data_IF_250297679517
#
_entry.id   IF_250297679517
#
_cell.length_a   1.000
_cell.length_b   1.000
_cell.length_c   1.000
_cell.angle_alpha   90.00
_cell.angle_beta   90.00
_cell.angle_gamma   90.00
#
_symmetry.space_group_name_H-M   'P 1'
#
loop_
_entity.id
_entity.type
_entity.pdbx_description
1 polymer ?
#
# COMPACT_ATOMS: atom_id res chain seq x y z
N UNK A 1 28.83 -47.99 -9.34
CA UNK A 1 28.66 -48.13 -8.30
C UNK A 1 26.74 -47.50 -7.92
N UNK A 2 25.71 -48.00 -8.36
CA UNK A 2 24.43 -47.92 -8.47
C UNK A 2 23.77 -48.01 -7.65
N UNK A 3 22.92 -47.36 -6.88
CA UNK A 3 22.18 -47.01 -5.37
C UNK A 3 20.78 -47.27 -5.77
N UNK A 4 20.47 -48.28 -5.67
CA UNK A 4 18.67 -48.78 -5.67
C UNK A 4 18.23 -48.27 -4.24
N UNK A 5 16.99 -47.82 -4.66
CA UNK A 5 16.02 -46.79 -3.30
C UNK A 5 14.85 -47.78 -3.71
N UNK A 6 14.89 -48.38 -2.29
CA UNK A 6 13.55 -48.95 -2.31
C UNK A 6 12.48 -47.97 -1.55
N UNK A 7 11.07 -47.87 -2.15
CA UNK A 7 10.40 -46.96 -2.01
C UNK A 7 9.84 -47.40 -0.70
N UNK A 8 9.79 -46.85 0.23
CA UNK A 8 8.49 -47.22 1.63
C UNK A 8 7.30 -46.43 1.37
N UNK A 9 6.68 -47.53 1.85
CA UNK A 9 4.72 -47.36 1.90
C UNK A 9 4.27 -46.65 2.58
N UNK A 10 4.22 -45.49 2.90
CA UNK A 10 3.16 -44.12 3.70
C UNK A 10 1.71 -45.07 3.99
N UNK A 11 1.87 -45.69 4.92
CA UNK A 11 0.50 -45.87 5.38
C UNK A 11 -0.76 -44.68 5.66
N UNK A 12 -0.84 -44.49 5.33
CA UNK A 12 -1.75 -42.95 6.01
C UNK A 12 -3.02 -43.64 6.32
N UNK A 13 -2.92 -43.63 7.72
CA UNK A 13 -4.20 -43.87 8.16
C UNK A 13 -4.97 -42.55 8.85
N UNK A 14 -5.91 -42.71 7.43
CA UNK A 14 -6.87 -42.29 8.29
C UNK A 14 -7.81 -42.15 8.89
N UNK A 15 -7.59 -41.05 9.76
CA UNK A 15 -8.60 -41.15 11.66
C UNK A 15 -9.69 -40.65 10.59
N UNK A 16 -10.92 -41.65 10.55
CA UNK A 16 -12.65 -40.86 10.59
C UNK A 16 -12.68 -40.13 11.95
N UNK A 17 -13.12 -38.56 11.92
CA UNK A 17 -13.72 -37.87 12.71
C UNK A 17 -15.14 -38.19 13.25
N UNK A 18 -15.07 -38.85 13.76
CA UNK A 18 -16.78 -39.36 14.45
C UNK A 18 -17.51 -38.41 14.47
N UNK A 19 -18.48 -38.82 13.91
CA UNK A 19 -20.10 -37.15 13.41
C UNK A 19 -20.39 -37.04 14.94
N UNK A 20 -20.72 -37.97 15.77
CA UNK A 20 -20.83 -37.14 17.39
C UNK A 20 -19.93 -36.13 17.49
N UNK A 21 -18.51 -36.04 17.23
CA UNK A 21 -17.78 -34.76 17.93
C UNK A 21 -18.36 -33.45 17.25
N UNK A 22 -18.49 -33.63 16.09
CA UNK A 22 -18.99 -32.98 15.08
C UNK A 22 -20.22 -32.09 15.56
N UNK A 23 -21.52 -32.86 15.53
CA UNK A 23 -22.26 -32.61 16.42
C UNK A 23 -22.38 -31.71 17.97
N UNK A 24 -21.72 -32.00 18.43
CA UNK A 24 -21.69 -31.17 19.90
C UNK A 24 -20.87 -30.34 19.48
N UNK A 25 -19.90 -29.79 18.95
CA UNK A 25 -19.11 -28.63 18.85
C UNK A 25 -20.47 -27.73 18.42
N UNK A 26 -21.17 -28.42 17.19
CA UNK A 26 -21.91 -27.22 16.79
C UNK A 26 -23.23 -26.76 17.58
N UNK A 27 -23.67 -27.78 18.67
CA UNK A 27 -24.60 -27.50 19.70
C UNK A 27 -24.05 -26.64 20.83
N UNK A 28 -23.05 -26.35 20.69
CA UNK A 28 -22.34 -25.54 22.16
C UNK A 28 -22.52 -24.27 21.31
N UNK A 29 -21.97 -23.95 19.96
CA UNK A 29 -21.57 -22.78 19.30
C UNK A 29 -23.11 -22.16 18.96
N UNK A 30 -23.90 -23.12 19.07
CA UNK A 30 -25.70 -22.68 18.80
C UNK A 30 -25.64 -22.04 20.07
N UNK A 31 -25.85 -22.47 21.46
CA UNK A 31 -26.02 -22.24 22.50
C UNK A 31 -25.12 -20.69 23.01
N UNK A 32 -24.35 -20.70 22.42
CA UNK A 32 -23.17 -19.37 23.31
C UNK A 32 -23.97 -18.14 21.93
N UNK A 33 -24.55 -18.35 20.49
CA UNK A 33 -25.05 -17.66 19.78
C UNK A 33 -26.56 -17.19 20.92
N UNK A 34 -26.82 -18.13 21.23
CA UNK A 34 -28.74 -17.75 21.70
C UNK A 34 -28.47 -17.05 23.39
N UNK A 35 -27.58 -16.68 23.61
CA UNK A 35 -27.27 -16.49 25.29
C UNK A 35 -26.41 -14.77 24.60
N UNK A 36 -26.21 -14.36 23.64
CA UNK A 36 -25.05 -13.06 23.48
C UNK A 36 -26.11 -11.81 22.25
N UNK A 37 -27.92 -11.93 22.42
CA UNK A 37 -28.19 -11.33 22.16
C UNK A 37 -29.13 -10.36 22.64
N UNK A 38 -29.04 -9.24 23.36
CA UNK A 38 -30.13 -8.46 23.59
C UNK A 38 -30.99 -8.19 23.15
N UNK A 39 -32.31 -8.36 23.78
CA UNK A 39 -33.55 -7.95 22.98
C UNK A 39 -33.88 -6.77 24.31
N UNK A 40 -34.08 -5.33 23.94
CA UNK A 40 -34.84 -4.18 24.41
C UNK A 40 -35.01 -3.29 23.33
N UNK A 41 -36.25 -2.82 23.11
CA UNK A 41 -37.39 -3.00 23.22
C UNK A 41 -38.38 -2.03 22.08
N UNK A 42 -40.06 -2.94 21.49
CA UNK A 42 -40.54 -1.69 20.99
C UNK A 42 -41.00 -0.84 21.39
N UNK A 43 -42.00 0.12 20.70
CA UNK A 43 -42.48 1.31 20.93
C UNK A 43 -43.13 1.92 20.06
N UNK A 44 -44.93 1.57 19.42
CA UNK A 44 -45.30 1.62 18.63
C UNK A 44 -45.61 3.11 18.44
N UNK A 45 -45.67 3.62 17.52
CA UNK A 45 -47.37 4.40 16.57
C UNK A 45 -47.63 4.76 15.89
N UNK A 46 -48.32 3.92 14.52
CA UNK A 46 -49.48 4.20 13.69
C UNK A 46 -49.67 5.37 13.05
N UNK A 47 -50.19 5.64 11.53
CA UNK A 47 -50.65 5.90 10.77
C UNK A 47 -51.50 7.15 9.89
N UNK A 48 -50.93 7.79 9.01
CA UNK A 48 -51.73 8.85 7.90
C UNK A 48 -50.65 9.11 6.85
N UNK A 49 -51.15 8.02 5.57
CA UNK A 49 -52.63 8.83 4.96
C UNK A 49 -51.77 9.71 3.78
N UNK A 50 -51.80 9.65 2.15
CA UNK A 50 -52.11 10.48 0.91
C UNK A 50 -50.77 11.40 0.72
N UNK A 51 -50.25 11.67 -0.20
CA UNK A 51 -50.74 11.49 -1.57
C UNK A 51 -49.91 11.72 -2.77
N UNK A 52 -50.45 11.32 -3.81
CA UNK A 52 -49.73 11.41 -5.35
C UNK A 52 -49.13 12.67 -5.45
N UNK A 53 -48.22 12.52 -6.54
CA UNK A 53 -48.05 13.46 -7.57
C UNK A 53 -46.55 13.08 -8.44
N UNK A 54 -46.66 12.74 -9.41
CA UNK A 54 -45.79 12.70 -10.52
C UNK A 54 -46.02 14.34 -11.28
N UNK A 55 -45.37 15.03 -11.70
CA UNK A 55 -44.70 15.00 -12.87
C UNK A 55 -42.89 15.35 -13.41
N UNK A 56 -42.39 14.70 -14.46
CA UNK A 56 -41.71 15.71 -15.36
C UNK A 56 -42.20 16.65 -16.26
N UNK A 57 -41.64 17.10 -17.26
CA UNK A 57 -40.45 17.30 -17.63
C UNK A 57 -39.11 18.48 -18.12
N UNK A 58 -38.39 17.99 -19.07
CA UNK A 58 -37.84 18.82 -20.01
C UNK A 58 -37.59 20.40 -20.10
N UNK A 59 -36.82 21.07 -20.25
CA UNK A 59 -36.41 22.16 -21.71
C UNK A 59 -34.72 22.57 -21.13
N UNK A 60 -34.05 23.01 -21.98
CA UNK A 60 -34.19 23.26 -23.37
C UNK A 60 -32.24 23.63 -24.02
N UNK A 61 -32.00 23.28 -24.80
CA UNK A 61 -31.14 24.03 -25.94
C UNK A 61 -30.99 24.79 -26.16
N UNK A 62 -30.35 26.13 -25.57
CA UNK A 62 -29.76 27.40 -26.14
C UNK A 62 -28.06 27.47 -26.64
N UNK A 63 -28.45 27.40 -27.84
CA UNK A 63 -27.06 27.94 -28.37
C UNK A 63 -27.03 29.53 -28.59
N UNK A 64 -25.91 30.24 -28.54
CA UNK A 64 -25.69 31.25 -28.53
C UNK A 64 -24.35 31.76 -28.88
N UNK A 65 -24.36 31.83 -30.61
CA UNK A 65 -22.67 32.60 -31.22
C UNK A 65 -23.15 34.12 -30.90
N UNK A 66 -21.78 34.68 -30.18
CA UNK A 66 -21.16 35.41 -30.07
C UNK A 66 -19.84 36.08 -29.91
N UNK A 67 -18.98 36.69 -31.26
CA UNK A 67 -18.21 37.37 -31.62
C UNK A 67 -17.40 37.69 -30.48
N UNK A 68 -15.48 37.48 -30.38
CA UNK A 68 -14.68 37.75 -29.82
C UNK A 68 -14.19 38.88 -29.22
N UNK A 69 -13.93 39.13 -27.74
CA UNK A 69 -13.43 40.80 -28.04
C UNK A 69 -11.71 40.29 -27.94
N UNK A 70 -11.22 41.67 -28.47
CA UNK A 70 -10.15 41.83 -28.77
C UNK A 70 -9.40 42.75 -27.35
N UNK A 71 -8.18 42.45 -27.20
CA UNK A 71 -7.42 43.30 -26.30
C UNK A 71 -7.28 42.06 -24.75
N UNK A 72 -6.91 41.06 -24.27
CA UNK A 72 -6.35 40.81 -23.42
C UNK A 72 -4.88 40.85 -23.40
N UNK A 73 -4.23 41.53 -22.66
CA UNK A 73 -2.73 42.28 -22.37
C UNK A 73 -1.95 40.90 -21.89
N UNK A 74 -1.01 40.65 -22.63
CA UNK A 74 -0.31 39.74 -22.38
C UNK A 74 0.83 39.80 -21.35
N UNK A 75 -0.01 39.23 -19.96
CA UNK A 75 0.96 39.12 -18.76
C UNK A 75 1.83 38.62 -18.55
N UNK A 76 3.02 39.34 -18.40
CA UNK A 76 4.34 39.35 -18.23
C UNK A 76 4.68 37.66 -17.83
N UNK A 77 5.32 37.18 -18.60
CA UNK A 77 6.27 35.64 -18.18
C UNK A 77 6.50 36.13 -16.86
N UNK A 78 5.67 35.41 -16.02
CA UNK A 78 6.25 35.42 -14.57
C UNK A 78 7.46 34.40 -14.67
N UNK A 79 8.81 34.77 -14.77
CA UNK A 79 10.07 34.31 -14.86
C UNK A 79 9.67 32.75 -14.01
N UNK A 80 10.65 31.31 -14.30
CA UNK A 80 9.91 30.17 -13.58
C UNK A 80 10.53 30.65 -11.97
N UNK A 81 10.03 30.47 -10.42
CA UNK A 81 10.31 30.81 -9.28
C UNK A 81 11.90 30.33 -9.18
N UNK A 82 12.53 30.60 -9.15
CA UNK A 82 13.82 30.35 -8.42
C UNK A 82 13.89 29.31 -7.39
N UNK A 83 14.26 28.02 -7.88
CA UNK A 83 14.64 27.39 -7.03
C UNK A 83 14.84 27.86 -5.47
N UNK A 84 13.55 27.49 -4.82
CA UNK A 84 14.21 28.06 -3.23
C UNK A 84 15.75 27.57 -2.56
N UNK A 85 16.14 28.53 -2.68
CA UNK A 85 17.80 27.96 -2.12
C UNK A 85 18.45 27.24 -0.71
N UNK A 86 16.74 26.57 0.31
CA UNK A 86 16.28 25.50 0.89
C UNK A 86 16.01 24.24 0.26
N UNK A 87 15.76 24.02 -1.00
CA UNK A 87 15.74 22.73 -1.60
C UNK A 87 17.31 22.05 -1.90
N UNK A 88 18.56 22.88 -1.48
CA UNK A 88 19.95 22.43 -1.69
C UNK A 88 20.60 21.18 -1.07
N UNK A 89 20.06 21.04 0.14
CA UNK A 89 20.76 20.21 0.76
C UNK A 89 20.18 18.77 1.58
N UNK A 90 19.79 17.88 0.80
CA UNK A 90 19.52 16.56 1.34
C UNK A 90 20.60 16.09 1.54
N UNK A 91 20.67 15.23 2.91
CA UNK A 91 22.03 14.31 2.98
C UNK A 91 21.79 13.23 1.68
N UNK A 92 23.08 13.46 0.88
CA UNK A 92 23.44 12.17 -0.28
C UNK A 92 24.45 11.11 0.98
N UNK A 93 25.01 10.27 -0.11
CA UNK A 93 25.69 9.42 0.62
C UNK A 93 27.57 9.82 1.40
N UNK A 94 27.44 10.59 -0.01
CA UNK A 94 29.19 11.16 0.16
C UNK A 94 29.10 12.06 1.22
N UNK A 95 28.20 12.61 1.14
CA UNK A 95 28.20 13.53 3.37
C UNK A 95 28.00 12.58 4.62
N UNK A 96 27.55 11.49 4.21
CA UNK A 96 27.29 10.04 5.09
C UNK A 96 28.58 9.96 5.48
N UNK A 97 28.96 8.60 4.03
CA UNK A 97 29.81 7.98 4.11
C UNK A 97 30.86 7.74 5.32
N UNK A 98 31.49 8.75 6.03
CA UNK A 98 32.35 9.06 6.46
C UNK A 98 32.13 8.67 8.09
N UNK A 99 31.00 9.08 8.23
CA UNK A 99 30.01 8.83 9.91
C UNK A 99 29.39 7.82 9.80
N UNK A 100 28.75 6.88 9.21
CA UNK A 100 28.20 5.91 9.34
C UNK A 100 28.97 4.48 10.15
N UNK A 101 28.80 4.18 10.78
CA UNK A 101 29.36 3.13 11.35
C UNK A 101 28.54 1.43 10.90
N UNK A 102 29.39 0.50 10.97
CA UNK A 102 29.08 -0.68 10.18
C UNK A 102 28.78 -1.05 11.87
N UNK A 103 27.33 -1.98 11.80
CA UNK A 103 26.70 -2.78 12.88
C UNK A 103 26.36 -4.35 12.08
N UNK A 104 26.74 -5.14 12.64
CA UNK A 104 26.32 -6.44 12.38
C UNK A 104 25.34 -7.21 13.05
N UNK A 105 24.24 -6.22 13.31
CA UNK A 105 23.14 -6.50 14.32
C UNK A 105 22.13 -5.79 13.71
N UNK A 106 20.85 -6.64 14.13
CA UNK A 106 19.52 -5.95 14.56
C UNK A 106 18.94 -4.33 14.89
N UNK A 107 19.19 -3.21 14.28
CA UNK A 107 18.69 -2.73 14.95
C UNK A 107 18.28 -1.06 13.85
N UNK A 108 17.92 0.04 14.48
CA UNK A 108 17.28 1.15 13.62
C UNK A 108 18.68 2.04 14.00
N UNK A 109 19.14 2.78 12.89
CA UNK A 109 19.80 4.23 12.57
C UNK A 109 18.97 5.26 12.71
N UNK A 110 19.42 6.66 13.35
CA UNK A 110 19.33 7.82 12.86
C UNK A 110 20.41 8.48 12.87
N UNK A 111 20.08 9.73 11.49
CA UNK A 111 21.08 10.28 11.11
C UNK A 111 20.75 11.61 11.59
N UNK A 112 20.95 12.06 12.52
CA UNK A 112 20.75 13.78 12.79
C UNK A 112 21.27 14.73 12.31
N UNK A 113 20.98 15.95 12.03
CA UNK A 113 21.01 17.28 11.49
C UNK A 113 21.11 18.05 12.69
N UNK A 114 21.65 19.31 12.80
CA UNK A 114 21.24 20.76 13.58
C UNK A 114 20.21 21.83 12.60
N UNK A 115 19.69 21.12 11.38
CA UNK A 115 19.10 22.48 10.23
C UNK A 115 18.30 23.50 11.05
N UNK A 116 17.86 23.20 11.86
CA UNK A 116 17.35 24.29 12.77
C UNK A 116 17.68 26.05 12.79
N UNK A 117 19.07 25.72 12.45
CA UNK A 117 19.89 27.14 12.48
C UNK A 117 20.60 27.75 11.41
N UNK A 118 21.15 26.95 10.20
CA UNK A 118 21.87 27.04 9.36
C UNK A 118 22.21 28.45 8.79
N UNK A 119 22.52 29.47 8.86
CA UNK A 119 22.58 30.87 8.66
C UNK A 119 23.06 30.71 7.02
N UNK A 120 23.01 31.51 5.68
CA UNK A 120 23.42 31.27 4.67
C UNK A 120 24.76 31.13 4.28
N UNK A 121 25.42 31.36 5.43
CA UNK A 121 26.82 31.50 5.43
C UNK A 121 27.75 30.37 6.47
N UNK A 122 26.74 29.02 6.88
CA UNK A 122 27.51 28.31 7.46
C UNK A 122 27.92 26.97 6.45
N UNK A 123 29.25 26.41 7.27
CA UNK A 123 29.67 25.09 6.30
C UNK A 123 28.68 24.13 6.99
N UNK A 124 28.97 22.79 5.47
CA UNK A 124 27.76 21.95 5.43
C UNK A 124 27.29 21.30 7.16
N UNK A 125 25.79 21.11 6.79
CA UNK A 125 25.14 20.73 7.80
C UNK A 125 25.66 19.52 8.87
N UNK A 126 25.75 19.59 9.91
CA UNK A 126 26.91 18.61 10.77
C UNK A 126 25.80 17.48 11.10
N UNK A 127 26.53 16.50 10.47
CA UNK A 127 25.50 15.15 11.08
C UNK A 127 25.81 14.39 12.30
N UNK A 128 25.27 13.48 12.64
CA UNK A 128 25.75 12.76 13.30
C UNK A 128 24.97 11.39 13.87
N UNK A 129 25.54 10.27 13.80
CA UNK A 129 24.55 8.89 13.60
C UNK A 129 24.05 8.83 15.22
N UNK A 130 23.12 8.04 15.33
CA UNK A 130 22.58 7.32 16.12
C UNK A 130 22.24 6.08 15.96
N UNK A 131 22.90 5.22 17.32
CA UNK A 131 22.15 3.45 16.13
C UNK A 131 21.51 3.16 17.75
N UNK A 132 20.37 2.58 17.54
CA UNK A 132 19.67 1.57 18.55
C UNK A 132 19.51 -0.03 18.59
N UNK A 133 19.60 -0.53 19.24
CA UNK A 133 19.48 -2.22 18.95
C UNK A 133 18.50 -2.40 19.18
N UNK A 134 17.99 -3.50 18.09
CA UNK A 134 15.76 -3.72 18.49
C UNK A 134 16.46 -4.76 20.05
N UNK A 135 15.36 -4.81 20.74
CA UNK A 135 14.42 -5.06 21.42
C UNK A 135 13.50 -6.28 21.04
N UNK A 136 13.44 -7.10 22.13
CA UNK A 136 11.67 -7.73 22.09
C UNK A 136 11.16 -7.18 23.34
N UNK A 137 9.59 -7.03 22.90
CA UNK A 137 8.84 -7.00 24.04
C UNK A 137 8.29 -8.29 24.96
N UNK A 138 7.53 -8.09 25.98
CA UNK A 138 6.66 -9.12 26.45
C UNK A 138 5.96 -9.98 25.54
N UNK A 139 5.43 -9.01 24.28
CA UNK A 139 4.69 -9.39 23.96
C UNK A 139 5.05 -10.59 22.58
N UNK A 140 6.61 -10.21 22.11
CA UNK A 140 7.71 -11.10 21.34
C UNK A 140 7.31 -9.47 20.07
N UNK A 141 7.22 -8.55 20.14
CA UNK A 141 7.29 -7.79 19.13
C UNK A 141 9.14 -6.77 19.56
N UNK A 142 9.53 -6.87 17.93
CA UNK A 142 10.55 -6.31 18.00
C UNK A 142 10.81 -4.70 17.97
N UNK A 143 11.20 -3.89 18.82
CA UNK A 143 11.18 -3.04 18.60
C UNK A 143 12.36 -2.06 18.99
N UNK A 144 12.87 -0.73 18.25
CA UNK A 144 13.86 -0.02 18.57
C UNK A 144 13.61 1.22 18.98
N UNK A 145 14.47 1.86 20.17
CA UNK A 145 14.03 2.84 20.75
C UNK A 145 15.22 4.33 20.13
N UNK A 146 14.59 4.91 19.50
CA UNK A 146 15.85 6.38 18.93
C UNK A 146 15.89 7.03 20.11
N UNK A 147 16.65 6.95 20.67
CA UNK A 147 17.27 8.05 21.79
C UNK A 147 16.58 9.61 21.59
N UNK A 148 15.78 10.17 22.64
CA UNK A 148 15.44 11.85 22.47
C UNK A 148 16.66 12.83 22.19
N UNK A 149 16.03 13.95 21.05
CA UNK A 149 17.31 14.35 20.84
C UNK A 149 16.61 15.73 20.29
N UNK A 150 17.31 17.03 20.14
CA UNK A 150 16.95 18.59 19.70
C UNK A 150 17.36 18.57 18.18
N UNK A 151 18.14 17.76 17.56
CA UNK A 151 18.23 17.29 16.47
C UNK A 151 17.13 16.74 15.63
N UNK A 152 16.87 17.16 14.29
CA UNK A 152 15.95 16.50 12.98
C UNK A 152 16.36 15.36 13.03
N UNK A 153 15.81 14.72 12.93
CA UNK A 153 16.22 13.07 11.97
C UNK A 153 15.99 13.06 10.78
N UNK A 154 17.19 13.29 9.95
CA UNK A 154 17.35 13.76 8.38
C UNK A 154 17.18 12.10 7.83
N UNK A 155 17.79 11.19 7.91
CA UNK A 155 18.05 9.93 7.80
C UNK A 155 17.43 8.87 8.90
N UNK A 156 16.70 7.87 8.39
CA UNK A 156 16.20 6.60 8.85
C UNK A 156 16.97 5.50 8.42
N UNK A 157 17.24 4.55 8.76
CA UNK A 157 18.21 3.25 8.37
C UNK A 157 17.38 2.34 9.26
N UNK A 158 18.23 0.77 8.72
CA UNK A 158 17.77 -0.39 9.31
C UNK A 158 19.39 -1.20 8.80
N UNK A 159 19.97 -1.44 10.21
CA UNK A 159 20.70 -2.94 9.87
C UNK A 159 20.44 -3.94 10.23
N UNK A 160 20.74 -5.02 9.47
CA UNK A 160 20.49 -5.95 10.02
C UNK A 160 22.08 -7.33 9.81
N UNK A 161 22.30 -8.17 10.56
CA UNK A 161 23.51 -9.16 10.58
C UNK A 161 23.41 -9.49 9.25
N UNK A 162 24.22 -9.77 8.46
CA UNK A 162 25.15 -10.06 7.50
C UNK A 162 24.67 -11.67 6.89
N UNK A 163 24.70 -12.38 8.01
CA UNK A 163 23.81 -13.81 7.60
C UNK A 163 22.34 -14.14 7.23
N UNK A 164 21.49 -12.67 8.01
CA UNK A 164 19.94 -12.60 7.67
C UNK A 164 19.89 -11.98 6.23
N UNK A 165 21.01 -11.95 5.04
CA UNK A 165 20.31 -11.80 3.64
C UNK A 165 19.67 -10.71 3.05
N UNK A 166 19.86 -9.66 4.16
CA UNK A 166 18.92 -8.33 4.05
C UNK A 166 18.82 -7.71 2.40
N UNK A 167 17.51 -8.03 1.49
CA UNK A 167 17.74 -7.65 0.58
C UNK A 167 16.80 -6.14 0.13
N UNK A 168 15.52 -5.71 0.68
CA UNK A 168 15.17 -4.75 0.79
C UNK A 168 14.49 -4.43 2.20
N UNK A 169 13.37 -2.93 1.81
CA UNK A 169 13.23 -2.43 3.55
C UNK A 169 12.39 -1.34 3.13
N UNK A 170 11.11 -1.64 3.48
CA UNK A 170 9.78 -0.50 3.71
C UNK A 170 9.75 -0.01 4.99
N UNK A 171 9.35 1.56 4.54
CA UNK A 171 8.89 2.04 5.97
C UNK A 171 7.59 2.85 6.18
N UNK A 172 6.93 1.96 7.01
CA UNK A 172 5.25 2.70 7.00
C UNK A 172 5.59 3.56 8.74
N UNK A 173 4.44 4.43 8.77
CA UNK A 173 4.10 5.14 9.62
C UNK A 173 2.83 4.27 10.03
N UNK A 174 2.55 4.36 11.50
CA UNK A 174 1.57 3.84 12.45
C UNK A 174 0.73 4.95 12.64
N UNK A 175 -0.41 4.68 12.63
CA UNK A 175 -1.79 5.34 12.87
C UNK A 175 -2.56 4.41 13.37
N UNK A 176 -3.46 5.36 14.45
CA UNK A 176 -4.54 4.81 15.09
C UNK A 176 -5.37 3.53 14.19
N UNK A 177 -5.76 2.79 15.26
CA UNK A 177 -6.57 1.40 15.10
C UNK A 177 -5.46 0.54 13.94
N UNK A 178 -4.11 0.26 14.06
CA UNK A 178 -2.95 -0.11 13.44
C UNK A 178 -3.08 0.03 11.77
N UNK A 179 -3.84 1.00 11.70
CA UNK A 179 -3.43 1.55 10.06
C UNK A 179 -2.06 2.10 9.39
N UNK A 180 -1.24 1.27 8.47
CA UNK A 180 0.17 1.70 8.04
C UNK A 180 -0.07 2.39 6.75
N UNK A 181 0.50 3.90 6.99
CA UNK A 181 1.02 4.60 5.51
C UNK A 181 2.19 3.91 5.12
N UNK A 182 2.39 4.08 3.94
CA UNK A 182 3.52 3.85 3.51
C UNK A 182 4.10 5.17 3.11
N UNK A 183 5.38 4.89 4.02
CA UNK A 183 6.42 6.45 4.03
C UNK A 183 7.12 6.60 2.88
N UNK A 184 6.71 7.60 1.78
CA UNK A 184 7.57 7.94 0.43
C UNK A 184 8.93 8.16 0.88
N UNK A 185 10.18 7.17 -0.17
CA UNK A 185 10.99 6.97 1.24
C UNK A 185 12.37 7.01 -0.30
N UNK A 186 13.34 7.35 -0.43
CA UNK A 186 14.46 7.54 -1.28
C UNK A 186 15.82 6.48 -0.23
N UNK A 187 16.28 5.79 -1.12
CA UNK A 187 17.00 5.32 -0.06
C UNK A 187 18.55 5.48 -1.00
N UNK A 188 19.23 5.88 0.44
CA UNK A 188 20.82 6.17 0.04
C UNK A 188 21.74 5.16 0.70
N UNK A 189 22.92 5.37 -0.07
CA UNK A 189 23.76 4.62 0.36
C UNK A 189 24.33 3.37 -0.28
N UNK A 190 25.08 2.43 0.27
CA UNK A 190 26.07 1.06 -0.97
C UNK A 190 24.78 0.14 -1.30
N UNK A 191 23.74 0.39 -0.44
CA UNK A 191 22.69 -0.50 -1.09
C UNK A 191 22.80 -2.01 -0.23
N UNK A 192 22.51 -3.26 -0.34
CA UNK A 192 22.23 -4.10 0.24
C UNK A 192 23.35 -4.81 0.94
N UNK A 193 24.80 -4.10 0.23
CA UNK A 193 25.93 -4.85 0.49
C UNK A 193 26.61 -5.34 1.74
N UNK A 194 26.00 -4.11 2.49
CA UNK A 194 26.38 -3.76 4.18
C UNK A 194 25.14 -4.23 4.83
N UNK A 195 23.94 -5.00 4.52
CA UNK A 195 23.02 -5.45 5.48
C UNK A 195 22.38 -3.98 6.05
N UNK A 196 22.70 -2.92 5.34
CA UNK A 196 22.18 -1.57 5.80
C UNK A 196 21.21 -0.86 5.23
N UNK A 197 20.12 -0.23 5.39
CA UNK A 197 19.49 0.76 4.51
C UNK A 197 19.60 1.82 5.12
N UNK A 198 19.38 3.03 4.61
CA UNK A 198 19.70 4.47 4.76
C UNK A 198 18.50 5.29 3.83
N UNK A 199 17.41 5.67 4.16
CA UNK A 199 16.43 6.14 3.86
C UNK A 199 15.92 7.55 4.18
N UNK A 200 15.74 8.74 3.16
CA UNK A 200 15.02 9.97 3.48
C UNK A 200 14.31 9.91 2.83
N UNK A 201 13.04 10.59 3.49
CA UNK A 201 11.70 10.58 3.23
C UNK A 201 11.25 11.42 2.12
N UNK A 202 10.97 11.11 1.21
CA UNK A 202 10.47 11.89 0.03
C UNK A 202 8.65 12.87 0.02
N UNK A 203 8.86 14.43 -0.15
CA UNK A 203 7.46 14.32 0.17
C UNK A 203 6.75 14.14 -1.19
N UNK A 204 5.32 13.97 -0.77
CA UNK A 204 4.63 14.00 -1.85
C UNK A 204 4.17 14.49 -2.83
N UNK A 205 4.66 15.76 -2.96
CA UNK A 205 4.68 16.99 -3.62
C UNK A 205 5.95 17.95 -4.34
N UNK A 206 6.87 17.30 -3.75
CA UNK A 206 8.17 18.17 -4.27
C UNK A 206 9.05 17.41 -2.84
N UNK A 207 10.34 18.55 -3.08
CA UNK A 207 11.39 18.44 -2.13
C UNK A 207 11.55 17.93 -1.11
N UNK A 208 12.15 16.98 -0.46
CA UNK A 208 12.21 16.16 0.53
C UNK A 208 12.26 17.48 1.86
N UNK A 209 11.10 17.89 2.06
CA UNK A 209 10.92 18.97 3.65
C UNK A 209 11.07 18.53 4.61
N UNK A 210 11.23 17.52 5.10
CA UNK A 210 10.44 16.97 6.77
C UNK A 210 11.36 15.91 6.67
N UNK A 211 12.31 16.48 7.66
CA UNK A 211 12.68 14.76 8.30
C UNK A 211 11.91 13.77 8.96
N UNK A 212 12.44 12.98 9.78
CA UNK A 212 11.20 12.20 10.20
C UNK A 212 11.04 12.42 11.34
N UNK A 213 9.23 12.60 11.54
CA UNK A 213 8.49 13.44 12.80
C UNK A 213 8.64 12.51 13.66
N UNK A 214 8.36 12.79 15.14
CA UNK A 214 8.35 11.79 16.30
C UNK A 214 6.77 11.30 15.92
N UNK A 215 6.98 9.80 16.52
CA UNK A 215 5.78 8.90 16.16
C UNK A 215 6.68 7.43 16.37
N UNK A 216 5.36 6.45 16.34
CA UNK A 216 5.15 5.01 15.69
C UNK A 216 6.00 4.59 13.90
N UNK A 217 6.72 3.92 13.92
CA UNK A 217 7.22 3.39 12.51
C UNK A 217 7.38 1.83 12.60
N UNK A 218 6.78 1.12 11.35
CA UNK A 218 6.85 -0.21 11.02
C UNK A 218 8.13 -0.16 10.09
N UNK A 219 9.21 -0.54 10.21
CA UNK A 219 10.35 -1.41 8.97
C UNK A 219 10.16 -2.68 8.99
N UNK A 220 9.70 -2.89 7.56
CA UNK A 220 9.88 -4.35 6.94
C UNK A 220 11.12 -4.22 6.58
N UNK A 221 11.78 -4.91 6.89
CA UNK A 221 12.75 -6.11 6.00
C UNK A 221 12.62 -7.12 5.11
N UNK A 222 12.64 -7.53 4.19
CA UNK A 222 12.69 -8.56 3.34
C UNK A 222 14.25 -9.54 3.36
N UNK A 223 14.13 -10.30 4.15
CA UNK A 223 15.52 -11.18 3.80
C UNK A 223 15.00 -12.75 3.28
N UNK A 224 16.34 -13.09 2.86
CA UNK A 224 16.30 -14.56 2.23
C UNK A 224 15.11 -15.52 2.93
N UNK A 225 14.58 -15.63 4.28
CA UNK A 225 13.83 -16.20 4.86
C UNK A 225 12.22 -15.89 5.28
N UNK A 226 12.26 -14.80 4.87
CA UNK A 226 10.71 -14.28 4.98
C UNK A 226 10.90 -12.86 5.25
N UNK A 227 9.94 -11.91 5.74
CA UNK A 227 9.80 -10.78 6.22
C UNK A 227 10.12 -10.30 7.41
N UNK A 228 11.09 -9.37 7.81
CA UNK A 228 10.93 -9.22 9.25
C UNK A 228 10.80 -7.98 9.88
N UNK A 229 9.76 -7.90 11.08
CA UNK A 229 8.79 -6.60 11.53
C UNK A 229 9.67 -6.18 12.65
N UNK A 230 10.17 -4.59 12.51
CA UNK A 230 10.59 -3.77 13.56
C UNK A 230 10.09 -2.29 13.66
N UNK A 231 9.17 -2.56 15.13
CA UNK A 231 9.06 -1.24 15.21
C UNK A 231 9.71 -0.18 15.83
N UNK A 232 10.00 0.97 15.12
CA UNK A 232 11.07 2.14 15.22
C UNK A 232 10.51 2.83 16.31
N UNK A 233 10.81 3.38 16.91
CA UNK A 233 10.02 3.99 18.13
C UNK A 233 10.66 5.82 18.13
N UNK A 234 9.97 6.73 17.19
CA UNK A 234 10.84 8.41 17.64
C UNK A 234 10.09 9.04 18.81
N UNK A 235 11.09 9.40 19.64
CA UNK A 235 10.38 10.34 20.45
C UNK A 235 10.40 11.69 20.26
N UNK A 236 9.52 12.62 20.70
CA UNK A 236 9.99 14.24 20.64
C UNK A 236 10.65 14.47 21.54
N UNK A 237 11.32 15.59 21.72
CA UNK A 237 12.30 16.10 22.29
C UNK A 237 11.99 16.48 24.02
N UNK A 238 10.79 16.07 24.44
CA UNK A 238 10.78 15.49 25.74
C UNK A 238 11.30 14.16 26.48
N UNK A 239 11.40 13.66 25.27
CA UNK A 239 11.52 12.05 25.21
C UNK A 239 10.20 10.87 25.54
N UNK A 240 8.75 11.59 24.94
CA UNK A 240 7.77 11.03 25.18
C UNK A 240 7.35 10.51 23.26
N UNK A 241 6.90 9.33 23.28
CA UNK A 241 7.08 9.20 21.47
C UNK A 241 5.20 9.60 21.58
N UNK A 242 4.76 10.37 20.68
CA UNK A 242 3.61 10.27 20.63
C UNK A 242 2.60 9.38 20.14
N UNK A 243 1.58 9.28 20.60
CA UNK A 243 0.59 8.32 20.46
C UNK A 243 0.30 8.22 18.80
N UNK A 244 -0.13 6.78 18.18
CA UNK A 244 -0.44 6.93 16.92
C UNK A 244 -1.67 8.06 16.29
N UNK A 245 -1.71 8.70 15.52
CA UNK A 245 -2.74 9.59 15.05
C UNK A 245 -3.72 9.29 13.87
N UNK A 246 -4.83 9.75 13.55
CA UNK A 246 -5.78 9.20 12.79
C UNK A 246 -5.09 9.59 11.65
N UNK A 247 -5.29 8.59 10.73
CA UNK A 247 -4.61 9.06 8.93
C UNK A 247 -6.16 8.88 8.38
N UNK A 248 -5.46 10.41 7.88
CA UNK A 248 -7.02 11.26 6.73
C UNK A 248 -6.70 10.61 5.23
N UNK A 249 -7.10 9.89 5.07
CA UNK A 249 -7.15 8.97 3.54
C UNK A 249 -7.71 9.43 2.63
N UNK A 250 -8.75 10.96 2.86
CA UNK A 250 -9.67 11.55 1.87
C UNK A 250 -8.98 12.74 1.29
N UNK A 251 -8.80 11.98 0.06
CA UNK A 251 -8.91 13.11 -1.18
C UNK A 251 -9.58 13.51 -1.29
N UNK A 252 -10.11 14.83 -1.86
CA UNK A 252 -11.46 15.35 -2.30
C UNK A 252 -11.61 15.26 -3.69
N UNK A 253 -12.09 15.43 -4.51
CA UNK A 253 -12.54 15.45 -5.93
C UNK A 253 -12.21 14.15 -6.99
N UNK A 254 -12.16 12.88 -6.39
CA UNK A 254 -11.52 11.66 -7.06
C UNK A 254 -13.14 11.41 -8.03
N UNK A 255 -12.51 10.89 -9.05
CA UNK A 255 -13.17 10.30 -9.74
C UNK A 255 -13.85 8.92 -9.39
N UNK A 256 -15.00 8.53 -9.17
CA UNK A 256 -15.11 6.93 -8.87
C UNK A 256 -15.38 6.07 -9.89
N UNK A 257 -14.42 4.79 -9.26
CA UNK A 257 -14.09 4.13 -10.42
C UNK A 257 -15.62 3.37 -11.12
N UNK A 258 -15.97 3.33 -10.56
CA UNK A 258 -17.65 2.69 -11.35
C UNK A 258 -17.90 3.68 -12.04
N UNK A 259 -17.69 5.28 -12.48
CA UNK A 259 -17.85 5.82 -13.66
C UNK A 259 -17.20 5.62 -14.84
N UNK A 260 -16.05 5.11 -14.88
CA UNK A 260 -14.95 4.48 -15.79
C UNK A 260 -15.21 3.38 -16.40
N UNK A 261 -15.05 3.74 -17.68
CA UNK A 261 -15.35 2.25 -18.50
C UNK A 261 -13.69 1.88 -19.53
N UNK A 262 -13.31 0.54 -18.98
CA UNK A 262 -11.86 0.49 -19.24
C UNK A 262 -11.88 0.64 -20.70
N UNK A 263 -12.32 1.01 -21.70
CA UNK A 263 -12.47 0.27 -23.03
C UNK A 263 -11.66 0.78 -23.90
N UNK A 264 -10.40 1.22 -22.78
CA UNK A 264 -8.94 1.61 -23.92
C UNK A 264 -7.79 0.63 -23.47
N UNK A 265 -8.01 -0.09 -22.60
CA UNK A 265 -7.21 -1.50 -21.80
C UNK A 265 -7.64 -2.64 -22.75
N UNK A 266 -6.64 -3.61 -23.13
CA UNK A 266 -5.69 -4.63 -23.73
C UNK A 266 -6.82 -5.79 -22.54
N UNK A 267 -6.86 -6.85 -22.61
CA UNK A 267 -7.02 -7.76 -21.69
C UNK A 267 -5.64 -7.87 -20.37
N UNK A 268 -5.93 -8.07 -19.31
CA UNK A 268 -5.00 -8.43 -18.18
C UNK A 268 -5.49 -6.86 -17.38
N UNK A 269 -4.35 -6.76 -16.20
CA UNK A 269 -4.59 -5.87 -15.41
C UNK A 269 -4.75 -4.26 -15.56
N UNK A 270 -5.60 -3.81 -14.48
CA UNK A 270 -5.29 -2.39 -15.13
C UNK A 270 -6.27 -1.35 -13.41
N UNK A 271 -6.01 -0.15 -13.25
CA UNK A 271 -6.08 0.85 -12.38
C UNK A 271 -6.60 2.04 -13.37
N UNK A 272 -7.74 2.15 -11.88
CA UNK A 272 -8.63 3.55 -12.57
C UNK A 272 -8.00 4.68 -11.95
N UNK A 273 -7.90 5.27 -12.06
CA UNK A 273 -7.11 6.97 -11.94
C UNK A 273 -7.67 8.42 -12.46
N UNK A 274 -8.06 9.28 -12.02
CA UNK A 274 -8.43 10.35 -12.47
C UNK A 274 -9.86 10.50 -13.71
N UNK A 275 -10.33 9.53 -13.67
CA UNK A 275 -11.72 9.41 -14.76
C UNK A 275 -10.95 8.59 -15.69
N UNK A 276 -9.73 8.16 -15.84
CA UNK A 276 -8.92 7.01 -16.68
C UNK A 276 -9.01 5.66 -16.46
N UNK A 277 -8.82 4.93 -16.95
CA UNK A 277 -7.96 3.43 -16.91
C UNK A 277 -6.95 3.31 -17.44
N UNK A 278 -5.65 3.04 -16.46
CA UNK A 278 -4.50 2.74 -17.33
C UNK A 278 -4.00 1.17 -16.63
N UNK A 279 -3.52 0.25 -18.37
CA UNK A 279 -2.65 -0.83 -18.15
C UNK A 279 -1.97 -1.21 -16.83
N UNK A 280 -1.96 -1.96 -16.26
CA UNK A 280 -0.84 -2.55 -15.59
C UNK A 280 0.43 -3.83 -16.13
N UNK A 281 1.14 -3.48 -16.65
CA UNK A 281 2.19 -4.54 -16.81
C UNK A 281 2.43 -5.66 -15.55
N UNK A 282 1.82 -6.81 -15.72
CA UNK A 282 1.74 -7.89 -14.56
C UNK A 282 1.14 -9.18 -15.45
N UNK A 283 1.94 -10.30 -15.48
CA UNK A 283 1.30 -11.15 -15.78
C UNK A 283 0.92 -12.37 -15.03
N UNK A 284 -0.07 -13.05 -15.65
CA UNK A 284 -0.81 -13.87 -14.67
C UNK A 284 0.43 -15.29 -14.29
N UNK A 285 0.12 -15.74 -12.81
CA UNK A 285 0.49 -16.44 -12.29
C UNK A 285 -0.56 -16.63 -11.06
N UNK A 286 0.09 -17.46 -10.20
CA UNK A 286 -0.88 -18.34 -9.17
C UNK A 286 -0.81 -17.36 -7.98
N UNK A 287 -1.12 -17.29 -6.74
CA UNK A 287 -1.31 -16.58 -5.47
C UNK A 287 0.06 -16.42 -4.95
N UNK A 288 1.20 -15.44 -5.12
CA UNK A 288 1.92 -15.06 -4.22
C UNK A 288 1.77 -14.93 -2.96
N UNK A 289 2.62 -15.64 -1.83
CA UNK A 289 3.25 -15.06 -0.62
C UNK A 289 3.87 -13.65 -0.92
N UNK A 290 3.29 -12.83 0.39
CA UNK A 290 3.82 -11.27 0.42
C UNK A 290 5.25 -11.01 0.02
N UNK A 291 6.22 -12.50 1.26
CA UNK A 291 7.85 -12.50 0.37
C UNK A 291 7.85 -12.42 -1.00
N UNK A 292 7.46 -13.34 -1.41
CA UNK A 292 7.72 -13.39 -2.65
C UNK A 292 6.93 -12.46 -3.89
N UNK A 293 5.93 -11.65 -3.65
CA UNK A 293 5.74 -10.92 -4.48
C UNK A 293 6.54 -9.68 -4.16
N UNK A 294 6.72 -9.43 -2.90
CA UNK A 294 7.88 -8.28 -2.86
C UNK A 294 9.15 -8.75 -3.65
N UNK A 295 9.74 -9.87 -3.48
CA UNK A 295 11.45 -10.11 -4.03
C UNK A 295 10.86 -10.09 -5.80
N UNK A 296 9.52 -9.88 -6.14
CA UNK A 296 9.59 -9.81 -7.90
C UNK A 296 9.52 -8.87 -7.77
N UNK A 297 8.98 -7.64 -6.89
CA UNK A 297 9.29 -6.47 -7.69
C UNK A 297 10.48 -5.46 -6.92
N UNK A 298 11.73 -6.45 -6.42
CA UNK A 298 12.61 -5.83 -6.31
C UNK A 298 13.93 -6.62 -7.48
N UNK A 299 13.70 -7.55 -8.17
CA UNK A 299 14.06 -7.56 -9.60
C UNK A 299 13.55 -6.86 -10.78
N UNK A 300 15.09 -6.69 -11.03
CA UNK A 300 15.16 -5.80 -13.03
C UNK A 300 14.45 -6.99 -13.94
N UNK A 301 13.19 -6.96 -14.14
CA UNK A 301 12.73 -7.89 -15.64
C UNK A 301 11.84 -8.82 -15.29
N UNK A 302 10.69 -9.05 -16.18
CA UNK A 302 10.07 -9.96 -16.25
C UNK A 302 9.39 -10.24 -15.54
N UNK A 303 8.46 -9.29 -14.76
CA UNK A 303 7.99 -8.93 -13.76
C UNK A 303 6.40 -9.74 -13.44
N UNK A 304 6.08 -10.30 -12.52
CA UNK A 304 4.55 -11.30 -12.40
C UNK A 304 4.09 -10.10 -11.72
N UNK A 305 4.29 -9.13 -10.55
CA UNK A 305 3.67 -8.03 -10.27
C UNK A 305 3.93 -6.77 -10.72
N UNK A 306 3.10 -6.12 -11.37
CA UNK A 306 3.28 -4.95 -11.87
C UNK A 306 3.25 -3.73 -10.55
N UNK A 307 4.34 -2.51 -11.18
CA UNK A 307 4.64 -2.03 -9.91
C UNK A 307 4.27 -0.64 -10.46
N UNK A 308 3.37 -0.20 -9.80
CA UNK A 308 2.55 1.15 -10.31
C UNK A 308 2.41 2.67 -9.58
N UNK A 309 3.07 3.89 -9.43
CA UNK A 309 2.61 5.06 -8.82
C UNK A 309 1.67 5.62 -9.06
N UNK A 310 0.59 5.33 -8.43
CA UNK A 310 -0.73 5.95 -8.74
C UNK A 310 -1.49 6.30 -7.42
N UNK A 311 -1.25 7.63 -6.51
CA UNK A 311 -1.83 7.59 -5.18
C UNK A 311 -3.02 7.40 -5.24
N UNK A 312 -3.63 8.36 -6.69
CA UNK A 312 -4.86 8.69 -6.54
C UNK A 312 -5.90 7.41 -6.79
N UNK A 313 -5.11 6.11 -7.32
CA UNK A 313 -6.46 5.24 -8.06
C UNK A 313 -7.44 4.71 -7.19
N UNK A 314 -8.61 4.70 -7.43
CA UNK A 314 -9.73 5.22 -7.73
C UNK A 314 -10.11 3.51 -7.27
N UNK A 315 -9.85 2.25 -8.37
CA UNK A 315 -10.29 1.22 -8.90
C UNK A 315 -8.85 0.40 -9.20
N UNK A 316 -9.03 -0.88 -8.82
CA UNK A 316 -8.25 -1.90 -9.50
C UNK A 316 -8.78 -3.41 -10.13
N UNK A 317 -8.83 -3.41 -11.25
CA UNK A 317 -9.45 -4.36 -11.91
C UNK A 317 -8.66 -5.41 -13.44
N UNK A 318 -9.11 -6.34 -13.74
CA UNK A 318 -8.82 -7.42 -14.84
C UNK A 318 -10.05 -7.07 -15.88
N UNK A 319 -9.20 -6.89 -16.67
CA UNK A 319 -9.92 -6.94 -18.25
C UNK A 319 -10.09 -8.75 -19.00
N UNK A 320 -10.66 -9.44 -19.16
CA UNK A 320 -10.85 -10.67 -19.88
C UNK A 320 -11.08 -10.90 -21.22
N UNK A 321 -10.85 -11.47 -22.19
CA UNK A 321 -10.53 -11.70 -23.40
C UNK A 321 -12.26 -11.81 -23.54
N UNK A 322 -12.31 -11.46 -25.06
CA UNK A 322 -13.90 -11.59 -25.38
C UNK A 322 -13.99 -13.43 -25.79
N UNK A 323 -15.34 -13.29 -25.41
CA UNK A 323 -15.91 -14.43 -25.26
C UNK A 323 -15.90 -15.43 -23.97
N UNK A 324 -15.11 -14.82 -23.00
CA UNK A 324 -15.02 -15.31 -21.45
C UNK A 324 -16.05 -15.03 -20.92
N UNK A 325 -16.46 -15.61 -19.40
CA UNK A 325 -17.93 -15.13 -19.10
C UNK A 325 -17.57 -15.73 -17.24
N UNK A 326 -17.05 -14.27 -16.38
CA UNK A 326 -16.45 -14.49 -14.94
C UNK A 326 -17.88 -14.66 -14.04
N UNK A 327 -17.56 -15.96 -13.58
CA UNK A 327 -17.87 -16.47 -12.40
C UNK A 327 -17.43 -16.10 -11.18
N UNK A 328 -16.70 -15.90 -10.82
CA UNK A 328 -16.00 -15.53 -9.59
C UNK A 328 -15.07 -14.25 -9.79
N UNK A 329 -14.79 -13.60 -8.66
CA UNK A 329 -13.36 -12.90 -8.06
C UNK A 329 -13.22 -12.51 -6.97
N UNK A 330 -12.17 -12.15 -6.75
CA UNK A 330 -11.72 -11.86 -5.32
C UNK A 330 -10.71 -10.78 -5.13
N UNK A 331 -10.24 -9.64 -4.04
CA UNK A 331 -9.15 -8.63 -4.47
C UNK A 331 -8.78 -8.95 -2.65
N UNK A 332 -7.44 -9.48 -2.89
CA UNK A 332 -6.94 -9.65 -1.48
C UNK A 332 -5.47 -8.65 -1.26
N UNK A 333 -5.47 -8.14 -0.34
CA UNK A 333 -4.01 -6.96 0.35
C UNK A 333 -3.03 -8.45 0.89
N UNK A 334 -2.04 -8.51 0.32
CA UNK A 334 -0.66 -9.20 0.52
C UNK A 334 0.20 -8.29 1.58
N UNK A 335 0.18 -7.29 1.49
CA UNK A 335 1.13 -6.21 2.22
C UNK A 335 0.68 -5.28 2.64
N UNK A 336 0.78 -4.36 3.42
CA UNK A 336 1.90 -4.62 4.56
C UNK A 336 1.04 -5.89 5.63
N UNK A 337 -0.52 -5.99 5.77
CA UNK A 337 -1.47 -6.88 6.51
C UNK A 337 -2.27 -7.29 5.51
N UNK A 338 -2.52 -8.54 5.87
CA UNK A 338 -3.70 -9.47 4.99
C UNK A 338 -4.81 -9.02 6.07
N UNK A 339 -5.10 -8.05 7.13
CA UNK A 339 -6.62 -7.71 7.15
C UNK A 339 -6.85 -6.50 6.10
N UNK A 340 -7.79 -6.80 5.46
CA UNK A 340 -8.55 -5.82 4.39
C UNK A 340 -9.66 -6.39 4.26
N UNK A 341 -10.48 -6.26 4.13
CA UNK A 341 -12.14 -5.82 3.70
C UNK A 341 -12.46 -5.32 2.52
N UNK A 342 -12.33 -6.86 1.44
CA UNK A 342 -12.07 -6.48 0.18
C UNK A 342 -13.52 -5.87 -0.18
N UNK A 343 -13.81 -4.91 -1.10
CA UNK A 343 -14.73 -4.10 -1.53
C UNK A 343 -15.75 -4.93 -2.66
N UNK A 344 -16.98 -4.83 -2.75
CA UNK A 344 -17.89 -5.61 -3.71
C UNK A 344 -16.78 -5.59 -5.12
N UNK A 345 -17.35 -6.49 -6.22
CA UNK A 345 -16.34 -6.55 -7.33
C UNK A 345 -17.80 -5.77 -7.85
N UNK A 346 -17.52 -4.97 -9.32
CA UNK A 346 -18.30 -4.71 -9.87
C UNK A 346 -17.93 -5.21 -11.90
N UNK A 347 -18.84 -6.23 -12.02
CA UNK A 347 -18.33 -6.58 -12.93
C UNK A 347 -19.08 -5.48 -13.99
N UNK A 348 -18.44 -5.66 -15.49
CA UNK A 348 -19.03 -5.12 -16.83
C UNK A 348 -18.54 -5.28 -18.02
N UNK A 349 -19.04 -4.93 -18.68
CA UNK A 349 -18.93 -5.11 -20.03
C UNK A 349 -18.47 -4.01 -20.96
N UNK A 350 -17.35 -3.78 -21.70
CA UNK A 350 -17.24 -2.84 -22.46
C UNK A 350 -17.89 -3.21 -23.88
N UNK A 351 -18.25 -2.07 -23.69
CA UNK A 351 -19.27 -1.93 -25.32
C UNK A 351 -18.66 -1.98 -26.52
N UNK A 352 -17.67 -0.60 -26.04
CA UNK A 352 -16.53 -0.05 -27.12
C UNK A 352 -15.33 -1.20 -28.01
N UNK A 353 -15.19 -2.11 -27.06
CA UNK A 353 -14.39 -2.97 -27.62
C UNK A 353 -14.97 -4.27 -28.19
N UNK A 354 -16.19 -4.38 -28.37
CA UNK A 354 -16.97 -5.41 -28.51
C UNK A 354 -16.89 -6.42 -27.69
N UNK A 355 -17.23 -6.30 -26.54
CA UNK A 355 -17.52 -6.74 -25.02
C UNK A 355 -16.79 -7.36 -24.49
N UNK A 356 -15.29 -7.09 -24.17
CA UNK A 356 -15.09 -7.51 -23.17
C UNK A 356 -15.17 -6.67 -22.05
N UNK A 357 -15.12 -7.87 -21.18
CA UNK A 357 -16.16 -8.28 -19.54
C UNK A 357 -14.31 -7.83 -18.85
N UNK A 358 -15.04 -6.96 -18.01
CA UNK A 358 -14.35 -6.72 -16.81
C UNK A 358 -14.72 -7.11 -15.42
N UNK A 359 -13.91 -6.90 -14.47
CA UNK A 359 -14.34 -7.09 -12.99
C UNK A 359 -13.30 -5.59 -12.73
N UNK A 360 -14.22 -5.09 -11.89
CA UNK A 360 -13.65 -3.96 -11.06
C UNK A 360 -14.02 -3.89 -9.87
N UNK A 361 -12.64 -3.63 -8.72
CA UNK A 361 -12.84 -3.36 -7.54
C UNK A 361 -12.62 -1.82 -6.91
N UNK A 362 -13.61 -0.68 -6.59
CA UNK A 362 -13.84 0.40 -6.02
C UNK A 362 -13.24 0.50 -4.44
N UNK A 363 -12.23 1.33 -4.50
CA UNK A 363 -11.23 1.85 -3.15
C UNK A 363 -12.56 2.12 -2.73
N UNK A 364 -12.96 1.69 -1.37
CA UNK A 364 -14.04 1.95 -0.25
C UNK A 364 -13.80 3.22 0.59
N UNK A 365 -12.36 3.51 0.74
CA UNK A 365 -12.13 5.10 1.29
C UNK A 365 -11.97 5.97 -0.09
N UNK A 366 -12.35 6.07 -1.29
CA UNK A 366 -11.97 7.03 -2.27
C UNK A 366 -10.74 6.43 -3.24
N UNK A 367 -9.61 6.50 -2.52
CA UNK A 367 -8.29 6.25 -3.14
C UNK A 367 -8.01 4.36 -2.95
N UNK A 368 -7.07 3.63 -3.32
CA UNK A 368 -6.08 2.60 -3.13
C UNK A 368 -5.30 3.02 -1.76
N UNK A 369 -5.26 2.13 -0.95
CA UNK A 369 -4.18 2.74 -0.04
C UNK A 369 -3.29 2.09 -0.90
N UNK A 370 -1.53 2.51 -0.60
CA UNK A 370 -0.15 1.94 -0.79
C UNK A 370 -0.13 0.64 -0.43
N UNK A 371 0.24 -0.36 -1.35
CA UNK A 371 0.55 -1.47 -0.67
C UNK A 371 0.32 -2.27 -1.91
N UNK A 372 0.51 -3.95 -1.49
CA UNK A 372 0.69 -5.55 -2.90
C UNK A 372 -0.95 -5.60 -2.85
N UNK A 373 -1.57 -6.21 -3.76
CA UNK A 373 -2.58 -7.18 -4.51
C UNK A 373 -2.69 -8.31 -5.01
N UNK A 374 -3.33 -8.50 -4.63
CA UNK A 374 -3.65 -9.83 -5.81
C UNK A 374 -4.88 -9.55 -6.00
N UNK A 375 -5.44 -10.09 -7.46
CA UNK A 375 -6.97 -9.93 -7.80
C UNK A 375 -7.01 -11.46 -8.52
N UNK A 376 -7.96 -12.13 -8.03
CA UNK A 376 -8.27 -13.50 -8.42
C UNK A 376 -8.96 -13.63 -9.10
N UNK A 377 -9.64 -14.06 -10.15
CA UNK A 377 -10.73 -14.05 -11.48
C UNK A 377 -10.93 -15.32 -11.96
N UNK A 378 -11.75 -16.03 -11.56
CA UNK A 378 -12.69 -17.25 -11.85
C UNK A 378 -13.76 -16.88 -13.48
N UNK A 379 -13.22 -17.85 -14.48
CA UNK A 379 -14.24 -17.52 -15.69
C UNK A 379 -14.27 -19.35 -16.43
N UNK A 380 -14.82 -18.82 -17.39
CA UNK A 380 -15.38 -19.95 -18.38
C UNK A 380 -15.21 -19.46 -19.45
N UNK A 381 -14.92 -20.19 -20.37
CA UNK A 381 -15.11 -19.90 -22.12
C UNK A 381 -15.48 -21.91 -22.86
N UNK A 382 -15.27 -21.41 -23.96
CA UNK A 382 -15.47 -22.39 -25.03
C UNK A 382 -14.39 -24.13 -24.42
N UNK A 383 -13.50 -24.19 -23.83
CA UNK A 383 -12.45 -24.88 -23.42
C UNK A 383 -12.48 -25.17 -22.09
N UNK A 384 -13.26 -24.46 -21.24
CA UNK A 384 -13.36 -24.96 -20.01
C UNK A 384 -13.77 -23.44 -18.78
N UNK A 385 -13.31 -24.33 -17.65
CA UNK A 385 -13.59 -23.06 -16.32
C UNK A 385 -11.72 -22.88 -16.18
N UNK A 386 -11.48 -21.57 -15.87
CA UNK A 386 -10.34 -21.37 -15.65
C UNK A 386 -9.92 -20.19 -14.49
N UNK A 387 -8.78 -20.03 -13.83
CA UNK A 387 -8.62 -19.57 -12.66
C UNK A 387 -7.32 -18.64 -12.79
N UNK A 388 -7.32 -17.59 -12.73
CA UNK A 388 -6.09 -16.46 -13.17
C UNK A 388 -5.93 -15.42 -12.08
N UNK A 389 -4.65 -15.01 -11.24
CA UNK A 389 -4.33 -14.16 -10.30
C UNK A 389 -3.11 -13.06 -11.43
N UNK A 390 -3.62 -11.96 -11.12
CA UNK A 390 -3.04 -11.00 -11.34
C UNK A 390 -2.42 -10.09 -10.24
N UNK A 391 -1.08 -9.71 -9.91
CA UNK A 391 -0.84 -8.93 -8.68
C UNK A 391 -0.02 -7.52 -9.07
N UNK A 392 -0.78 -6.52 -7.90
CA UNK A 392 0.25 -5.10 -8.36
C UNK A 392 0.81 -4.54 -7.21
N UNK A 393 1.79 -4.10 -7.10
CA UNK A 393 1.99 -2.72 -6.11
C UNK A 393 2.07 -1.53 -6.10
N UNK A 394 0.81 -1.01 -5.47
CA UNK A 394 1.11 0.31 -5.57
C UNK A 394 2.00 0.76 -4.40
N UNK A 395 2.84 1.83 -5.43
CA UNK A 395 3.76 2.63 -4.12
C UNK A 395 2.98 3.63 -4.12
N UNK A 396 3.88 4.93 -2.93
CA UNK A 396 3.56 5.84 -2.63
C UNK A 396 3.81 7.19 -3.54
N UNK A 397 4.13 8.19 -3.83
CA UNK A 397 4.49 9.56 -4.57
C UNK A 397 4.31 9.24 -5.84
N UNK A 398 5.06 10.19 -6.93
CA UNK A 398 4.66 10.24 -8.40
C UNK A 398 5.42 9.09 -9.10
N UNK A 399 6.47 8.75 -8.55
CA UNK A 399 7.31 7.68 -9.42
C UNK A 399 8.84 8.41 -9.81
#
# INVERSE_FOLDING_TARGET
>A
MSVDFDPVRLDRKRRRLDPLVIGSIVVVFALVLAIAKPWNGQGTSSPLAQTSAKPSPTASVGSASGTPPANAAVDPVRPPPSPDPIAAYLPDWPALAGLVTVHDAWGVRAIRTDRLNVAPNEPSPRYAERWAPTETNAAGTEFAFVEPGRRTIAVLGITAPRAAEAQDARIWRVHRHDRLEWVDTVQIGPGATDASFLFVRSGADGPPDTGWEPGTYRIDVLTARGIRHIEARIPTRSGDVPPPDDWAVSEAGLVPASAIDPFAIGSGLFATVDGSAVSLEATESRVLSPGSAWHDTALAGGKIVATAYLPRATGLGVTLARGEDITGSEIRRLAPDGSFEAPAPIPGMSDRQGGLLYVLFPAAEGAWLPGTYAITVDWTDQTGAHEGTWHVELRPGLG
#
